data_IF_733184510500
#
_entry.id   IF_733184510500
#
_cell.length_a   1.000
_cell.length_b   1.000
_cell.length_c   1.000
_cell.angle_alpha   90.00
_cell.angle_beta   90.00
_cell.angle_gamma   90.00
#
_symmetry.space_group_name_H-M   'P 1'
#
loop_
_entity.id
_entity.type
_entity.pdbx_description
1 polymer ?
#
# COMPACT_ATOMS: atom_id res chain seq x y z
N UNK A 1 -2.71 -3.85 25.17
CA UNK A 1 -2.74 -3.16 24.57
C UNK A 1 -2.79 -1.82 25.24
N UNK A 2 -1.58 -1.35 24.95
CA UNK A 2 -1.10 -0.29 25.86
C UNK A 2 -1.92 1.24 25.19
N UNK A 3 -2.94 1.77 25.75
CA UNK A 3 -3.49 2.95 25.27
C UNK A 3 -2.21 4.31 25.63
N UNK A 4 -1.53 4.57 24.85
CA UNK A 4 -0.85 5.89 24.85
C UNK A 4 -1.87 6.91 24.77
N UNK A 5 -1.96 7.61 25.67
CA UNK A 5 -2.62 8.96 25.40
C UNK A 5 -2.31 9.97 24.61
N UNK A 6 -1.12 9.85 23.92
CA UNK A 6 -0.65 11.06 23.21
C UNK A 6 -0.83 10.44 21.98
N UNK A 7 -1.47 9.28 21.29
CA UNK A 7 -2.09 8.67 20.19
C UNK A 7 -3.42 9.31 20.02
N UNK A 8 -3.85 9.19 20.98
CA UNK A 8 -5.66 9.67 21.32
C UNK A 8 -5.93 10.85 20.85
N UNK A 9 -4.94 11.82 21.37
CA UNK A 9 -5.07 13.70 21.24
C UNK A 9 -4.87 13.49 19.73
N UNK A 10 -3.28 12.81 19.17
CA UNK A 10 -3.25 12.91 18.01
C UNK A 10 -4.44 12.71 16.98
N UNK A 11 -4.58 11.86 16.74
CA UNK A 11 -5.95 10.79 16.21
C UNK A 11 -7.31 12.12 16.13
N UNK A 12 -7.60 12.55 17.69
CA UNK A 12 -8.68 13.68 17.66
C UNK A 12 -8.53 15.18 16.78
N UNK A 13 -7.04 15.37 16.62
CA UNK A 13 -6.61 16.67 16.30
C UNK A 13 -6.74 16.61 14.73
N UNK A 14 -6.17 15.74 14.05
CA UNK A 14 -6.70 15.10 12.78
C UNK A 14 -8.00 14.96 12.33
N UNK A 15 -8.43 14.80 13.09
CA UNK A 15 -10.36 14.37 12.64
C UNK A 15 -10.75 15.26 12.26
N UNK A 16 -10.57 16.87 13.26
CA UNK A 16 -10.86 17.82 12.96
C UNK A 16 -10.91 18.89 11.31
N UNK A 17 -9.77 18.12 11.13
CA UNK A 17 -9.39 18.55 9.66
C UNK A 17 -9.39 17.68 8.10
N UNK A 18 -10.42 16.56 8.42
CA UNK A 18 -10.82 15.62 7.68
C UNK A 18 -9.81 14.47 7.33
N UNK A 19 -8.59 14.52 8.24
CA UNK A 19 -7.60 14.00 8.26
C UNK A 19 -7.44 12.56 9.55
N UNK A 20 -7.44 11.54 8.20
CA UNK A 20 -7.49 10.20 9.33
C UNK A 20 -5.97 9.60 10.03
N UNK A 21 -6.00 9.83 10.79
CA UNK A 21 -4.74 9.60 11.16
C UNK A 21 -4.40 7.73 11.78
N UNK A 22 -3.51 6.80 10.96
CA UNK A 22 -3.73 5.46 11.45
C UNK A 22 -2.44 5.25 11.55
N UNK A 23 -2.32 4.45 12.94
CA UNK A 23 -0.76 4.26 13.88
C UNK A 23 -0.18 3.19 12.69
N UNK A 24 1.31 3.52 12.11
CA UNK A 24 2.15 2.77 11.36
C UNK A 24 2.28 1.14 12.00
N UNK A 25 1.97 1.47 13.88
CA UNK A 25 2.05 -0.15 14.40
C UNK A 25 0.93 -0.82 13.84
N UNK A 26 -0.30 0.04 13.36
CA UNK A 26 -1.28 -0.94 12.96
C UNK A 26 -1.22 -1.69 12.03
N UNK A 27 -0.44 -1.37 11.21
CA UNK A 27 -0.12 -1.68 9.82
C UNK A 27 1.23 -2.97 9.95
N UNK A 28 2.29 -2.66 10.75
CA UNK A 28 2.67 -3.53 10.87
C UNK A 28 1.99 -4.74 12.00
N UNK A 29 1.11 -4.64 12.84
CA UNK A 29 0.49 -6.39 13.51
C UNK A 29 -0.10 -6.78 12.27
N UNK A 30 -0.82 -6.13 11.69
CA UNK A 30 -1.68 -6.15 10.70
C UNK A 30 -0.98 -7.31 9.31
N UNK A 31 0.33 -6.93 8.66
CA UNK A 31 1.54 -7.84 8.12
C UNK A 31 2.14 -8.98 9.16
N UNK A 32 2.33 -8.90 10.23
CA UNK A 32 2.69 -9.49 11.04
C UNK A 32 1.79 -10.66 11.24
N UNK A 33 0.43 -10.53 11.80
CA UNK A 33 -0.82 -11.34 12.05
C UNK A 33 -1.41 -12.22 10.00
N UNK A 34 -0.99 -11.93 9.03
CA UNK A 34 -1.00 -11.98 7.80
C UNK A 34 -0.77 -13.50 7.89
N UNK A 35 -1.36 -14.67 7.08
CA UNK A 35 -0.95 -15.88 7.17
C UNK A 35 0.88 -15.94 6.48
N UNK A 36 1.48 -16.79 6.80
CA UNK A 36 2.76 -16.43 5.67
C UNK A 36 2.06 -17.68 4.56
N UNK A 37 2.46 -17.11 2.86
CA UNK A 37 2.65 -18.07 1.86
C UNK A 37 4.27 -17.93 1.55
N UNK A 38 3.96 -18.98 0.56
CA UNK A 38 5.78 -19.58 -0.08
C UNK A 38 6.63 -18.79 -0.82
N UNK A 39 5.50 -17.60 -1.13
CA UNK A 39 6.17 -16.35 -2.19
C UNK A 39 5.59 -15.19 -1.07
N UNK A 40 5.60 -14.91 -0.05
CA UNK A 40 4.85 -13.67 0.57
C UNK A 40 6.46 -13.41 1.28
N UNK A 41 6.56 -11.48 1.08
CA UNK A 41 7.53 -11.14 1.35
C UNK A 41 7.75 -12.02 3.02
N UNK A 42 9.40 -12.09 3.64
CA UNK A 42 9.42 -12.12 4.85
C UNK A 42 9.96 -10.71 5.17
N UNK A 43 10.07 -10.62 6.38
CA UNK A 43 10.90 -9.58 7.51
C UNK A 43 10.29 -8.08 7.12
N UNK A 44 9.10 -8.06 7.14
CA UNK A 44 8.43 -6.80 6.46
C UNK A 44 8.98 -5.86 7.32
N UNK A 45 9.39 -4.76 6.99
CA UNK A 45 9.58 -3.73 7.85
C UNK A 45 9.13 -2.44 7.27
N UNK A 46 8.32 -1.80 8.35
CA UNK A 46 7.51 -0.18 7.87
C UNK A 46 8.07 0.89 8.63
N UNK A 47 9.18 1.86 8.52
CA UNK A 47 8.97 2.93 8.94
C UNK A 47 8.83 3.84 8.05
N UNK A 48 8.62 5.33 9.06
CA UNK A 48 8.36 6.81 8.85
C UNK A 48 9.19 7.47 7.92
N UNK A 49 9.40 8.05 6.87
CA UNK A 49 9.77 8.42 6.34
C UNK A 49 9.51 9.69 5.70
N UNK A 50 8.52 10.81 6.70
CA UNK A 50 8.24 11.87 6.07
C UNK A 50 8.87 12.57 4.73
N UNK A 51 7.00 12.70 3.59
CA UNK A 51 5.95 12.21 3.66
C UNK A 51 5.86 10.53 2.89
N UNK A 52 6.88 10.28 2.71
CA UNK A 52 6.55 9.09 2.13
C UNK A 52 6.64 7.46 3.42
N UNK A 53 7.10 6.22 3.31
CA UNK A 53 6.47 5.38 4.10
C UNK A 53 8.10 4.43 3.68
N UNK A 54 9.10 4.01 4.32
CA UNK A 54 10.35 3.48 3.80
C UNK A 54 9.46 1.91 4.53
N UNK A 55 9.90 1.08 3.37
CA UNK A 55 9.49 -0.37 3.27
C UNK A 55 10.68 -1.44 3.18
N UNK A 56 10.58 -2.24 3.40
CA UNK A 56 12.28 -3.42 3.65
C UNK A 56 11.39 -4.73 3.64
N UNK A 57 11.95 -5.31 2.75
CA UNK A 57 11.63 -7.23 2.99
C UNK A 57 12.21 -8.06 2.10
N UNK A 58 12.06 -9.19 2.82
CA UNK A 58 13.21 -10.40 2.66
C UNK A 58 12.39 -10.99 0.99
N UNK A 59 12.65 -11.10 0.08
CA UNK A 59 11.53 -11.61 -1.18
C UNK A 59 12.78 -12.27 -1.94
N UNK A 60 11.90 -13.87 -2.52
CA UNK A 60 12.88 -14.53 -3.49
C UNK A 60 12.64 -14.04 -4.56
N UNK A 61 13.57 -13.87 -5.14
CA UNK A 61 13.64 -12.75 -6.83
C UNK A 61 14.12 -14.26 -7.47
N UNK A 62 13.93 -15.11 -8.33
CA UNK A 62 14.00 -16.44 -9.33
C UNK A 62 14.87 -17.04 -8.61
N UNK A 63 15.00 -17.57 -7.58
CA UNK A 63 15.38 -18.56 -6.45
C UNK A 63 17.12 -17.62 -5.84
N UNK A 64 16.71 -16.14 -5.94
CA UNK A 64 17.78 -15.57 -5.29
C UNK A 64 16.95 -14.85 -3.91
N UNK A 65 17.75 -14.77 -2.91
CA UNK A 65 17.26 -14.28 -1.75
C UNK A 65 17.83 -12.84 -1.53
N UNK A 66 16.82 -11.85 -1.30
CA UNK A 66 17.10 -10.52 -1.90
C UNK A 66 16.27 -10.09 -0.58
N UNK A 67 17.27 -8.93 0.26
CA UNK A 67 16.87 -7.69 0.96
C UNK A 67 16.24 -6.83 0.28
N UNK A 68 15.34 -6.04 -0.22
CA UNK A 68 14.80 -4.96 -0.64
C UNK A 68 14.42 -4.10 0.00
N UNK A 69 14.39 -3.10 -0.12
CA UNK A 69 13.80 -1.47 0.45
C UNK A 69 13.91 -0.54 -0.48
N UNK A 70 12.87 0.08 -0.03
CA UNK A 70 12.52 1.28 -0.55
C UNK A 70 11.63 2.57 -0.16
N UNK A 71 11.53 3.55 -0.82
CA UNK A 71 10.64 4.60 0.11
C UNK A 71 9.69 5.20 -0.92
N UNK A 72 8.18 4.72 -0.53
CA UNK A 72 7.36 5.03 -1.35
C UNK A 72 6.08 5.97 -0.51
N UNK A 73 6.37 6.85 -1.90
CA UNK A 73 5.29 7.62 -1.95
C UNK A 73 4.07 7.54 -2.91
N UNK A 74 2.96 7.49 -1.99
CA UNK A 74 1.21 7.96 -2.41
C UNK A 74 1.03 9.14 -3.16
N UNK A 75 0.91 9.02 -4.87
CA UNK A 75 0.65 9.97 -5.54
C UNK A 75 -0.66 10.51 -5.97
N UNK A 76 -1.52 9.10 -5.94
CA UNK A 76 -2.82 9.29 -6.21
C UNK A 76 -3.41 8.22 -5.45
N UNK A 77 -4.63 8.26 -5.24
CA UNK A 77 -5.71 7.16 -5.34
C UNK A 77 -6.90 7.37 -5.54
N UNK A 78 -7.45 6.36 -6.79
CA UNK A 78 -8.45 6.57 -7.45
C UNK A 78 -9.67 5.44 -6.48
N UNK A 79 -10.73 5.77 -6.19
CA UNK A 79 -11.71 4.67 -5.62
C UNK A 79 -13.06 4.48 -6.11
N UNK A 80 -13.72 4.03 -6.42
CA UNK A 80 -15.01 3.99 -7.15
C UNK A 80 -15.53 2.35 -6.30
N UNK A 81 -16.86 2.40 -7.03
CA UNK A 81 -17.37 0.94 -6.60
C UNK A 81 -17.00 -0.44 -7.13
N UNK A 82 -16.15 -0.15 -8.45
CA UNK A 82 -15.26 -1.46 -9.19
C UNK A 82 -13.95 -1.05 -9.41
N UNK A 83 -13.22 -0.01 -8.95
CA UNK A 83 -12.00 0.52 -8.75
C UNK A 83 -11.45 0.87 -7.40
N UNK A 84 -10.42 0.43 -7.38
CA UNK A 84 -9.21 0.77 -6.10
C UNK A 84 -8.02 0.91 -6.79
N UNK A 85 -7.96 2.21 -7.70
CA UNK A 85 -6.15 2.24 -7.69
C UNK A 85 -5.34 3.37 -7.08
N UNK A 86 -4.29 2.86 -6.77
CA UNK A 86 -2.81 3.62 -5.87
C UNK A 86 -1.89 3.57 -6.98
N UNK A 87 -1.62 4.75 -7.11
CA UNK A 87 -0.59 5.11 -7.78
C UNK A 87 0.62 5.63 -6.71
N UNK A 88 1.73 4.83 -6.99
CA UNK A 88 2.81 4.88 -6.17
C UNK A 88 4.14 5.43 -6.73
N UNK A 89 5.10 6.18 -5.66
CA UNK A 89 6.23 6.57 -6.66
C UNK A 89 7.08 5.71 -5.79
N UNK A 90 8.54 5.31 -6.04
CA UNK A 90 9.35 4.50 -5.15
C UNK A 90 10.53 5.64 -5.94
N UNK A 91 11.16 5.78 -4.73
CA UNK A 91 12.66 6.16 -4.55
C UNK A 91 13.61 5.59 -3.23
N UNK A 92 14.64 5.98 -3.25
CA UNK A 92 15.99 5.17 -2.80
C UNK A 92 15.86 3.76 -2.46
N UNK A 93 15.87 3.24 -4.10
CA UNK A 93 15.69 1.91 -3.79
C UNK A 93 16.81 0.94 -3.72
N UNK A 94 16.78 -0.41 -2.64
CA UNK A 94 17.64 -0.82 -2.01
C UNK A 94 17.74 -2.17 -2.48
N UNK A 95 18.42 -2.93 -3.27
CA UNK A 95 18.69 -4.69 -3.06
C UNK A 95 19.93 -5.26 -3.11
N UNK A 96 19.85 -6.37 -1.85
CA UNK A 96 21.05 -6.91 -1.61
C UNK A 96 20.52 -8.27 -1.43
N UNK A 97 21.54 -9.18 -2.56
CA UNK A 97 21.56 -10.76 -2.30
C UNK A 97 22.21 -11.24 -0.82
N UNK A 98 21.06 -12.22 -0.30
CA UNK A 98 21.30 -12.43 1.20
C UNK A 98 21.87 -14.17 0.76
N UNK A 99 23.08 -13.95 1.83
CA UNK A 99 23.55 -15.41 1.51
C UNK A 99 24.48 -15.76 0.22
N UNK A 100 25.06 -16.87 -0.46
CA UNK A 100 25.28 -16.81 -1.45
C UNK A 100 24.27 -17.41 -2.53
N UNK A 101 24.62 -16.92 -3.63
CA UNK A 101 23.51 -17.30 -5.25
C UNK A 101 24.64 -17.04 -6.26
N UNK A 102 24.24 -18.18 -7.27
CA UNK A 102 24.97 -18.19 -8.70
C UNK A 102 24.20 -17.75 -9.58
N UNK A 103 22.91 -17.22 -9.55
CA UNK A 103 21.80 -17.15 -10.28
C UNK A 103 22.28 -15.97 -10.82
N UNK A 104 21.70 -15.51 -12.57
CA UNK A 104 21.55 -14.64 -13.07
C UNK A 104 21.52 -13.41 -12.22
N UNK A 105 20.57 -13.27 -11.98
CA UNK A 105 20.05 -11.94 -10.89
C UNK A 105 20.85 -11.54 -10.07
N UNK A 106 21.69 -12.82 -8.70
CA UNK A 106 22.22 -12.38 -8.00
C UNK A 106 23.59 -11.15 -8.83
N UNK A 107 24.26 -12.15 -10.07
CA UNK A 107 24.70 -11.36 -10.70
C UNK A 107 24.61 -10.03 -11.07
N UNK A 108 23.78 -9.69 -11.75
CA UNK A 108 23.04 -8.33 -11.78
C UNK A 108 22.76 -7.31 -10.66
N UNK A 109 22.38 -7.93 -9.64
CA UNK A 109 22.42 -7.04 -8.20
C UNK A 109 24.02 -6.73 -7.74
N UNK A 110 24.44 -7.82 -7.59
CA UNK A 110 25.74 -7.96 -6.89
C UNK A 110 26.92 -6.60 -7.93
N UNK A 111 26.54 -6.38 -9.52
CA UNK A 111 27.58 -5.96 -9.98
C UNK A 111 26.59 -4.36 -10.30
N UNK A 112 25.71 -4.28 -9.85
CA UNK A 112 24.71 -2.87 -9.81
C UNK A 112 24.36 -3.13 -11.35
N UNK A 113 23.96 -3.85 -12.27
CA UNK A 113 23.99 -3.78 -13.59
C UNK A 113 22.39 -3.24 -13.76
N UNK A 114 21.68 -3.43 -12.34
CA UNK A 114 19.87 -3.26 -12.65
C UNK A 114 20.09 -2.04 -11.98
N UNK A 115 19.04 -1.53 -12.75
CA UNK A 115 18.73 0.29 -12.88
C UNK A 115 18.17 0.69 -11.47
N UNK A 116 18.34 0.43 -10.03
CA UNK A 116 17.21 0.83 -9.13
C UNK A 116 16.73 2.26 -9.04
N UNK A 117 16.90 3.14 -9.85
CA UNK A 117 16.58 4.29 -10.20
C UNK A 117 15.20 4.23 -10.74
N UNK A 118 14.88 3.50 -11.48
CA UNK A 118 13.52 3.08 -12.23
C UNK A 118 12.59 2.04 -12.04
N UNK A 119 12.72 2.05 -10.83
CA UNK A 119 12.46 0.42 -10.22
C UNK A 119 10.90 -0.16 -10.74
N UNK A 120 10.43 0.46 -11.22
CA UNK A 120 9.25 0.26 -12.34
C UNK A 120 9.41 -0.63 -12.93
N UNK A 121 10.77 -0.26 -14.10
CA UNK A 121 11.52 -0.92 -14.81
C UNK A 121 11.30 -3.04 -14.64
N UNK A 122 12.01 -3.04 -13.31
CA UNK A 122 11.82 -4.09 -12.67
C UNK A 122 10.80 -5.53 -12.93
N UNK A 123 9.60 -4.74 -13.26
CA UNK A 123 8.49 -5.58 -13.21
C UNK A 123 8.48 -6.03 -14.62
N UNK A 124 9.39 -5.84 -15.77
CA UNK A 124 9.37 -6.91 -16.85
C UNK A 124 10.06 -7.65 -16.75
N UNK A 125 10.88 -8.16 -15.60
CA UNK A 125 11.79 -9.17 -14.99
C UNK A 125 10.70 -10.01 -14.19
N UNK A 126 9.79 -9.80 -13.73
CA UNK A 126 8.67 -10.89 -13.08
C UNK A 126 8.14 -11.86 -14.06
N UNK A 127 8.92 -13.36 -13.13
CA UNK A 127 8.19 -14.10 -14.24
C UNK A 127 6.59 -14.38 -14.58
N UNK A 128 6.18 -13.78 -13.27
CA UNK A 128 4.87 -13.49 -13.46
C UNK A 128 4.45 -12.17 -12.58
N UNK A 129 3.42 -11.80 -13.34
CA UNK A 129 3.22 -10.27 -12.88
C UNK A 129 1.76 -10.27 -12.25
N UNK A 130 2.31 -10.20 -10.77
CA UNK A 130 0.81 -9.78 -10.17
C UNK A 130 -0.64 -9.12 -10.48
N UNK A 131 -1.99 -9.49 -10.51
CA UNK A 131 -2.77 -9.13 -11.01
C UNK A 131 -3.37 -7.64 -10.84
N UNK A 132 -2.94 -7.17 -9.38
CA UNK A 132 -3.00 -6.17 -8.95
C UNK A 132 -2.15 -5.24 -9.47
N UNK A 133 -0.63 -5.58 -10.45
CA UNK A 133 0.12 -4.94 -10.96
C UNK A 133 -0.52 -4.00 -12.12
N UNK A 134 -1.22 -3.09 -12.38
CA UNK A 134 -1.81 -2.46 -13.46
C UNK A 134 -0.65 -2.27 -14.38
N UNK A 135 0.25 -1.24 -13.81
CA UNK A 135 1.16 -0.47 -14.77
C UNK A 135 2.60 -0.28 -13.56
N UNK A 136 3.70 -0.51 -14.13
CA UNK A 136 4.90 -0.35 -13.97
C UNK A 136 6.12 0.33 -15.09
N UNK A 137 6.35 1.44 -14.71
CA UNK A 137 7.25 2.10 -15.66
C UNK A 137 8.52 2.93 -14.49
N UNK A 138 9.65 3.55 -14.89
CA UNK A 138 10.67 4.30 -14.18
C UNK A 138 10.48 4.12 -13.08
N UNK A 139 9.73 5.59 -12.30
CA UNK A 139 9.79 5.35 -10.87
C UNK A 139 8.33 5.09 -10.26
N UNK A 140 7.20 4.37 -10.99
CA UNK A 140 5.66 4.89 -11.09
C UNK A 140 5.45 3.04 -10.64
N UNK A 141 4.48 2.96 -9.90
CA UNK A 141 3.62 1.90 -9.52
C UNK A 141 2.53 2.17 -9.53
N UNK A 142 1.64 1.33 -10.72
CA UNK A 142 0.13 1.38 -10.28
C UNK A 142 -0.72 0.27 -9.93
N UNK A 143 -1.21 0.37 -8.66
CA UNK A 143 -1.63 -1.22 -8.26
C UNK A 143 -3.32 -1.15 -8.14
N UNK A 144 -3.97 -1.64 -9.04
CA UNK A 144 -5.92 -1.74 -8.28
C UNK A 144 -5.61 -3.27 -7.62
N UNK A 145 -6.53 -3.18 -6.32
CA UNK A 145 -6.72 -3.95 -5.50
C UNK A 145 -7.62 -4.71 -5.73
N UNK A 146 -9.32 -3.65 -6.25
CA UNK A 146 -9.57 -4.90 -7.24
C UNK A 146 -9.52 -5.75 -8.02
N UNK A 147 -8.13 -5.86 -8.95
CA UNK A 147 -7.82 -6.94 -9.42
C UNK A 147 -7.49 -8.06 -8.61
N UNK A 148 -7.08 -7.75 -7.47
CA UNK A 148 -7.33 -9.29 -6.80
C UNK A 148 -8.74 -9.81 -6.44
N UNK A 149 -9.06 -11.11 -6.60
CA UNK A 149 -10.23 -11.61 -6.80
C UNK A 149 -11.12 -11.75 -5.32
N UNK A 150 -9.98 -12.15 -3.84
CA UNK A 150 -10.24 -12.28 -2.51
C UNK A 150 -10.91 -11.28 -1.88
N UNK A 151 -9.80 -9.57 -2.29
CA UNK A 151 -10.43 -8.41 -2.24
C UNK A 151 -11.61 -8.20 -2.85
N UNK A 152 -11.81 -7.90 -4.14
CA UNK A 152 -12.98 -7.85 -5.06
C UNK A 152 -14.29 -8.45 -4.68
N UNK A 153 -14.08 -9.88 -4.24
CA UNK A 153 -15.16 -11.00 -3.58
C UNK A 153 -15.61 -10.76 -2.34
N UNK A 154 -15.01 -9.43 -1.52
CA UNK A 154 -15.16 -9.15 -0.51
C UNK A 154 -16.61 -8.15 -0.13
N UNK A 155 -18.01 -8.92 0.21
CA UNK A 155 -19.07 -8.01 0.07
C UNK A 155 -18.59 -6.92 1.14
N UNK A 156 -18.15 -6.84 2.48
CA UNK A 156 -17.86 -6.25 3.39
C UNK A 156 -17.00 -4.93 2.73
N UNK A 157 -16.17 -5.19 2.00
CA UNK A 157 -15.06 -4.39 1.05
C UNK A 157 -15.78 -3.65 0.49
N UNK A 158 -17.12 -4.17 -0.83
CA UNK A 158 -17.67 -3.72 -1.83
C UNK A 158 -19.01 -3.01 -0.88
N UNK A 159 -19.31 -3.20 -0.18
CA UNK A 159 -20.35 -2.34 0.98
C UNK A 159 -20.19 -1.26 1.17
N UNK A 160 -18.51 -0.93 2.01
CA UNK A 160 -18.20 0.01 2.73
C UNK A 160 -17.52 1.01 1.20
N UNK A 161 -16.76 0.35 0.36
CA UNK A 161 -16.90 1.18 -1.28
C UNK A 161 -17.65 1.92 -1.12
N UNK A 162 -18.48 0.93 -2.22
CA UNK A 162 -20.17 2.07 -2.20
C UNK A 162 -20.94 2.93 -1.20
N UNK A 163 -20.93 2.78 -0.14
CA UNK A 163 -20.99 4.03 0.85
C UNK A 163 -20.14 5.01 1.12
N UNK A 164 -18.98 4.78 1.22
CA UNK A 164 -18.13 5.79 1.77
C UNK A 164 -17.81 6.29 0.36
N UNK A 165 -17.23 5.90 -0.82
CA UNK A 165 -17.14 6.74 -2.53
C UNK A 165 -17.56 7.54 -2.40
N UNK A 166 -19.11 7.74 -2.50
CA UNK A 166 -19.72 9.07 -3.14
C UNK A 166 -19.19 10.38 -2.01
N UNK A 167 -19.88 10.06 -0.85
CA UNK A 167 -19.42 11.28 -0.07
C UNK A 167 -18.08 11.91 0.33
N UNK A 168 -17.08 10.57 0.43
CA UNK A 168 -15.19 10.97 1.32
C UNK A 168 -14.74 10.52 -0.53
N UNK A 169 -13.66 11.28 -0.82
CA UNK A 169 -12.76 10.97 -1.38
C UNK A 169 -11.43 10.60 -0.80
N UNK A 170 -10.78 10.08 -0.87
CA UNK A 170 -8.92 10.23 -0.04
C UNK A 170 -8.21 10.80 -1.04
N UNK A 171 -7.94 12.46 -0.83
CA UNK A 171 -7.13 13.18 -1.68
C UNK A 171 -5.74 12.76 -1.46
N UNK A 172 -5.23 12.37 -0.77
CA UNK A 172 -3.57 12.04 -0.19
C UNK A 172 -3.91 11.08 0.53
N UNK A 173 -2.50 11.00 1.17
CA UNK A 173 -2.01 9.96 1.74
C UNK A 173 -0.21 10.35 2.08
N UNK A 174 0.52 10.60 3.31
CA UNK A 174 1.38 10.96 4.09
C UNK A 174 2.04 10.44 5.11
N UNK A 175 3.09 10.59 5.42
CA UNK A 175 3.05 10.35 6.92
C UNK A 175 3.64 11.45 7.96
N UNK A 176 3.46 11.18 9.19
CA UNK A 176 3.77 12.26 10.14
C UNK A 176 3.95 11.50 11.47
N UNK A 177 5.91 11.56 11.68
CA UNK A 177 5.41 10.72 12.83
C UNK A 177 5.54 9.18 12.59
N UNK A 178 5.12 8.45 13.49
CA UNK A 178 4.63 7.05 13.38
C UNK A 178 3.25 7.29 13.15
N UNK A 179 2.55 7.83 12.27
CA UNK A 179 1.07 8.00 11.53
C UNK A 179 1.27 7.91 10.14
N UNK A 180 0.49 7.18 9.58
CA UNK A 180 -0.55 7.54 8.23
C UNK A 180 -1.26 8.18 8.43
N UNK A 181 -1.36 9.09 7.55
CA UNK A 181 -2.40 10.34 7.85
C UNK A 181 -2.79 10.10 6.30
N UNK A 182 -4.02 9.89 6.05
CA UNK A 182 -4.90 9.98 5.29
C UNK A 182 -5.84 11.13 4.75
N UNK A 183 -5.27 11.64 3.93
CA UNK A 183 -6.38 12.93 3.77
C UNK A 183 -7.82 13.28 3.20
N UNK A 184 -8.51 13.24 3.61
CA UNK A 184 -10.29 13.23 2.88
C UNK A 184 -10.75 14.31 2.63
N UNK A 185 -11.58 14.22 1.34
CA UNK A 185 -11.89 15.39 0.73
C UNK A 185 -13.65 14.76 0.95
N UNK A 186 -14.82 15.41 0.93
CA UNK A 186 -15.81 15.35 1.36
C UNK A 186 -16.61 15.67 0.10
N UNK A 187 -17.51 14.90 -0.73
CA UNK A 187 -18.44 15.14 -1.88
C UNK A 187 -19.83 15.39 -1.55
N UNK A 188 -19.84 16.74 -1.85
CA UNK A 188 -21.61 16.87 -0.95
C UNK A 188 -22.40 16.22 -2.17
N UNK A 189 -22.45 16.04 -2.80
CA UNK A 189 -23.15 15.90 -4.15
C UNK A 189 -23.42 13.67 -4.24
N UNK A 190 -22.54 12.99 -3.65
CA UNK A 190 -22.58 11.93 -2.94
C UNK A 190 -23.45 11.30 -2.14
N UNK A 191 -23.77 12.34 -1.15
CA UNK A 191 -25.14 12.31 -0.32
C UNK A 191 -26.25 11.16 -0.27
N UNK A 192 -27.13 11.62 -1.46
CA UNK A 192 -28.20 10.07 -1.74
C UNK A 192 -27.72 9.11 -1.97
N UNK A 193 -26.69 8.97 -3.07
CA UNK A 193 -26.25 7.39 -3.21
C UNK A 193 -25.68 7.38 -2.06
N UNK A 194 -25.01 7.65 -0.90
CA UNK A 194 -24.03 6.96 0.21
C UNK A 194 -25.78 6.37 1.45
N UNK A 195 -26.45 7.35 0.93
CA UNK A 195 -28.20 6.74 2.22
C UNK A 195 -28.92 5.80 1.55
N UNK A 196 -28.88 5.98 -0.25
CA UNK A 196 -29.36 4.75 -0.40
C UNK A 196 -28.72 3.09 -0.20
N UNK A 197 -26.94 3.12 -0.14
CA UNK A 197 -26.49 2.38 -0.22
C UNK A 197 -25.97 2.00 1.36
N UNK A 198 -26.19 2.35 2.24
CA UNK A 198 -26.15 2.39 3.89
C UNK A 198 -27.66 1.58 4.01
N UNK A 199 -28.57 2.07 3.64
CA UNK A 199 -30.07 1.60 3.62
C UNK A 199 -29.97 -0.08 2.97
N UNK A 200 -29.33 -0.44 1.93
CA UNK A 200 -29.71 -1.66 1.32
C UNK A 200 -28.40 -2.19 2.60
N UNK A 201 -27.65 -2.34 2.98
CA UNK A 201 -26.23 -2.60 4.04
C UNK A 201 -26.96 -2.87 5.31
N UNK A 202 -28.20 -2.17 5.71
CA UNK A 202 -28.97 -2.33 7.14
C UNK A 202 -30.01 -2.96 6.73
N UNK A 203 -30.66 -3.17 5.63
CA UNK A 203 -31.26 -4.65 5.31
C UNK A 203 -31.14 -6.09 5.39
N UNK A 204 -29.69 -6.39 4.70
CA UNK A 204 -29.53 -7.46 4.79
C UNK A 204 -28.48 -8.58 5.63
#
# INVERSE_FOLDING_TARGET
MVRNPTTMLSMARHALGMRVAVPLDALRWFIANTPPSKKAPQDVTITPRPPAIGLGATIDLMGTTVRAAASIRVEQIEVSDTQFKVTLRLSDVTMKVLGESATPVAGLIKSGALDLSKPGNLAKFMPKRPAVLVEAHDDIIVIDLMQNPKFASNERVRGLLGTLTPVVNVSGLSTEGDFLILQLRASPFGLPRALNAARALAAG
#
